data_IF_677682783784
#
_entry.id   IF_677682783784
#
_cell.length_a   1.000
_cell.length_b   1.000
_cell.length_c   1.000
_cell.angle_alpha   90.00
_cell.angle_beta   90.00
_cell.angle_gamma   90.00
#
_symmetry.space_group_name_H-M   'P 1'
#
loop_
_entity.id
_entity.type
_entity.pdbx_description
1 polymer ?
#
# COMPACT_ATOMS: atom_id res chain seq x y z
N UNK A 1 1.88 18.63 -4.00
CA UNK A 1 3.25 18.20 -3.15
C UNK A 1 4.26 19.32 -3.61
N UNK A 2 4.61 20.18 -2.26
CA UNK A 2 5.75 21.10 -2.46
C UNK A 2 6.82 20.66 -2.41
N UNK A 3 7.30 20.25 -3.06
CA UNK A 3 9.10 19.60 -2.82
C UNK A 3 9.71 20.75 -2.05
N UNK A 4 10.09 20.54 -1.19
CA UNK A 4 10.87 21.23 -0.12
C UNK A 4 12.07 21.58 -0.80
N UNK A 5 12.87 22.59 -0.58
CA UNK A 5 13.75 23.56 -1.81
C UNK A 5 15.15 22.44 -0.98
N UNK A 6 15.84 22.10 -1.47
CA UNK A 6 17.46 22.41 -0.66
C UNK A 6 18.12 23.40 -0.31
N UNK A 7 18.29 22.96 0.99
CA UNK A 7 18.72 24.16 2.13
C UNK A 7 19.92 25.60 1.43
N UNK A 8 20.44 24.99 0.45
CA UNK A 8 21.33 25.91 -0.23
C UNK A 8 21.51 26.06 -1.52
N UNK A 9 20.35 25.91 -2.10
CA UNK A 9 20.23 26.33 -3.59
C UNK A 9 19.84 27.41 -4.05
N UNK A 10 20.04 28.56 -4.77
CA UNK A 10 19.73 29.94 -4.96
C UNK A 10 18.39 29.47 -5.51
N UNK A 11 17.63 30.72 -6.44
CA UNK A 11 16.82 31.01 -7.12
C UNK A 11 15.81 29.52 -7.90
N UNK A 12 17.30 28.96 -8.28
CA UNK A 12 16.51 27.70 -9.27
C UNK A 12 16.21 26.60 -8.62
N UNK A 13 16.87 26.32 -7.21
CA UNK A 13 16.95 25.41 -6.43
C UNK A 13 16.68 24.14 -6.75
N UNK A 14 17.63 23.05 -6.72
CA UNK A 14 17.65 21.73 -7.01
C UNK A 14 16.56 21.05 -5.83
N UNK A 15 15.71 20.29 -6.58
CA UNK A 15 15.46 18.69 -6.06
C UNK A 15 16.20 18.04 -4.81
N UNK A 16 15.67 18.83 -4.07
CA UNK A 16 16.28 18.23 -2.48
C UNK A 16 16.61 16.30 -2.56
N UNK A 17 15.44 15.76 -3.08
CA UNK A 17 15.39 14.59 -3.55
C UNK A 17 16.45 13.91 -4.54
N UNK A 18 16.84 14.64 -4.93
CA UNK A 18 18.10 14.28 -6.73
C UNK A 18 19.36 14.59 -5.70
N UNK A 19 19.38 15.74 -4.63
CA UNK A 19 20.71 15.93 -4.29
C UNK A 19 21.14 14.93 -3.27
N UNK A 20 19.71 14.36 -2.26
CA UNK A 20 19.93 13.43 -1.58
C UNK A 20 20.14 12.07 -1.90
N UNK A 21 19.48 11.98 -3.14
CA UNK A 21 20.39 10.63 -3.54
C UNK A 21 21.40 9.73 -4.15
N UNK A 22 22.41 11.26 -3.93
CA UNK A 22 23.92 10.86 -4.22
C UNK A 22 24.54 10.07 -3.19
N UNK A 23 23.69 10.34 -1.65
CA UNK A 23 24.68 9.39 -0.64
C UNK A 23 23.40 9.03 0.42
N UNK A 24 22.25 8.66 -0.65
CA UNK A 24 21.08 8.11 0.55
C UNK A 24 20.35 7.14 -0.27
N UNK A 25 20.16 5.57 0.27
CA UNK A 25 19.66 4.94 -0.86
C UNK A 25 18.65 5.21 -1.15
N UNK A 26 17.58 4.93 0.16
CA UNK A 26 16.51 5.21 -0.05
C UNK A 26 16.04 6.46 -0.74
N UNK A 27 16.49 7.61 -0.88
CA UNK A 27 16.41 9.05 -2.06
C UNK A 27 16.68 8.44 -3.48
N UNK A 28 18.17 7.56 -3.43
CA UNK A 28 17.88 7.10 -4.83
C UNK A 28 16.49 6.30 -5.37
N UNK A 29 16.34 5.14 -4.49
CA UNK A 29 15.43 4.47 -4.97
C UNK A 29 14.09 5.69 -5.15
N UNK A 30 13.75 6.36 -4.71
CA UNK A 30 12.30 7.11 -5.18
C UNK A 30 12.70 8.07 -6.47
N UNK A 31 14.02 8.24 -6.42
CA UNK A 31 14.55 9.51 -7.91
C UNK A 31 14.44 8.21 -9.02
N UNK A 32 14.69 7.06 -8.52
CA UNK A 32 14.76 6.16 -9.79
C UNK A 32 13.27 5.38 -9.90
N UNK A 33 11.98 5.71 -9.02
CA UNK A 33 10.57 5.24 -8.94
C UNK A 33 10.12 6.19 -10.02
N UNK A 34 10.75 7.42 -9.96
CA UNK A 34 9.84 8.32 -10.99
C UNK A 34 10.40 8.68 -12.40
N UNK A 35 11.66 7.63 -12.21
CA UNK A 35 12.18 7.35 -14.17
C UNK A 35 10.85 6.90 -14.71
N UNK A 36 10.75 7.30 -16.03
CA UNK A 36 10.02 7.22 -16.99
C UNK A 36 9.89 5.39 -17.47
N UNK A 37 11.48 5.35 -17.22
CA UNK A 37 12.13 3.68 -17.61
C UNK A 37 12.23 2.84 -16.62
N UNK A 38 11.47 3.29 -15.02
CA UNK A 38 11.54 2.19 -13.71
C UNK A 38 11.14 1.06 -14.49
N UNK A 39 11.98 -0.21 -13.74
CA UNK A 39 11.89 -1.11 -13.22
C UNK A 39 11.35 -1.78 -11.82
N UNK A 40 10.56 -3.33 -12.66
CA UNK A 40 10.20 -3.78 -11.17
C UNK A 40 11.63 -4.03 -10.30
N UNK A 41 12.79 -3.64 -10.63
CA UNK A 41 13.99 -3.43 -9.50
C UNK A 41 13.74 -2.70 -8.56
N UNK A 42 13.08 -1.80 -9.09
CA UNK A 42 12.84 -0.62 -8.02
C UNK A 42 11.86 -0.51 -6.80
N UNK A 43 11.07 -1.73 -6.95
CA UNK A 43 10.71 -2.03 -6.31
C UNK A 43 11.20 -3.16 -5.31
N UNK A 44 11.89 -3.92 -5.66
CA UNK A 44 13.48 -4.62 -4.88
C UNK A 44 13.97 -4.07 -4.15
N UNK A 45 14.47 -3.13 -4.51
CA UNK A 45 15.53 -2.28 -4.17
C UNK A 45 15.23 -1.43 -2.62
N UNK A 46 13.53 -1.03 -2.45
CA UNK A 46 12.76 -0.62 -1.23
C UNK A 46 12.68 -1.75 -0.28
N UNK A 47 12.48 -2.94 -0.78
CA UNK A 47 12.18 -3.81 0.30
C UNK A 47 13.29 -4.52 0.85
N UNK A 48 14.37 -4.33 0.13
CA UNK A 48 15.97 -4.80 0.41
C UNK A 48 16.45 -3.10 1.73
N UNK A 49 15.75 -2.16 1.62
CA UNK A 49 16.23 -0.80 2.15
C UNK A 49 15.13 -0.61 3.42
N UNK A 50 14.35 -2.06 3.68
CA UNK A 50 13.74 -2.07 4.88
C UNK A 50 12.15 -0.81 4.64
N UNK A 51 11.79 -0.64 3.42
CA UNK A 51 10.71 0.27 2.86
C UNK A 51 9.93 -0.75 2.50
N UNK A 52 8.93 -1.66 3.04
CA UNK A 52 7.93 -2.47 2.44
C UNK A 52 6.66 -1.51 1.88
N UNK A 53 6.28 -0.38 2.71
CA UNK A 53 5.37 0.57 2.47
C UNK A 53 5.97 1.28 0.95
N UNK A 54 6.75 1.94 0.79
CA UNK A 54 7.70 2.46 -0.04
C UNK A 54 8.09 0.91 -1.44
N UNK A 55 7.96 0.15 -1.22
CA UNK A 55 7.72 -0.87 -2.28
C UNK A 55 6.12 -1.33 -2.66
N UNK A 56 5.58 -1.65 -1.90
CA UNK A 56 3.93 -1.36 -2.17
C UNK A 56 3.59 -0.47 -3.03
N UNK A 57 4.14 0.72 -2.79
CA UNK A 57 3.90 2.08 -3.78
C UNK A 57 4.60 1.75 -4.93
N UNK A 58 5.43 1.81 -5.19
CA UNK A 58 6.49 1.38 -6.14
C UNK A 58 5.82 0.14 -6.93
N UNK A 59 5.40 -1.00 -6.53
CA UNK A 59 4.71 -2.36 -6.81
C UNK A 59 3.60 -1.55 -7.86
N UNK A 60 2.63 -0.42 -6.93
CA UNK A 60 0.90 -0.43 -7.74
C UNK A 60 1.38 1.01 -8.94
N UNK A 61 2.38 1.89 -8.69
CA UNK A 61 2.90 2.96 -9.63
C UNK A 61 3.69 2.07 -10.91
N UNK A 62 4.65 0.78 -10.70
CA UNK A 62 5.04 0.26 -11.66
C UNK A 62 3.99 -0.61 -12.55
N UNK A 63 3.17 -1.55 -11.57
CA UNK A 63 1.43 -2.08 -12.58
C UNK A 63 1.04 -1.42 -13.24
N UNK A 64 0.78 -0.68 -12.55
CA UNK A 64 -0.36 1.12 -13.44
C UNK A 64 0.23 1.17 -14.71
N UNK A 65 1.50 1.13 -14.86
CA UNK A 65 2.29 1.69 -15.99
C UNK A 65 2.41 0.44 -16.81
N UNK A 66 1.83 -0.49 -16.24
CA UNK A 66 2.34 -2.07 -17.42
C UNK A 66 3.35 -2.54 -17.04
N UNK A 67 4.53 -1.98 -16.70
CA UNK A 67 5.79 -2.33 -16.47
C UNK A 67 6.05 -3.64 -16.28
N UNK A 68 7.12 -4.35 -16.98
CA UNK A 68 7.44 -5.82 -17.54
C UNK A 68 8.75 -6.10 -16.59
N UNK A 69 9.02 -7.85 -16.12
CA UNK A 69 10.11 -8.35 -15.25
C UNK A 69 9.79 -8.65 -13.65
N UNK A 70 8.54 -8.30 -13.43
CA UNK A 70 7.93 -8.77 -12.02
C UNK A 70 8.23 -10.20 -11.78
N UNK A 71 8.09 -11.53 -12.48
CA UNK A 71 8.80 -12.74 -13.29
C UNK A 71 9.81 -13.03 -12.95
N UNK A 72 11.13 -12.95 -13.56
CA UNK A 72 12.21 -12.86 -13.04
C UNK A 72 13.02 -12.67 -12.17
N UNK A 73 12.24 -11.28 -11.17
CA UNK A 73 12.37 -11.09 -9.86
C UNK A 73 11.74 -12.72 -8.74
N UNK A 74 10.74 -12.65 -9.14
CA UNK A 74 10.00 -13.75 -7.91
C UNK A 74 11.46 -15.14 -7.01
N UNK A 75 11.93 -15.18 -8.13
CA UNK A 75 12.44 -16.07 -7.14
C UNK A 75 13.79 -15.29 -6.60
N UNK A 76 14.01 -14.09 -6.45
CA UNK A 76 14.87 -13.52 -5.48
C UNK A 76 14.34 -13.28 -3.97
N UNK A 77 15.23 -13.77 -3.41
CA UNK A 77 14.88 -14.04 -1.65
C UNK A 77 14.48 -13.18 -1.17
N UNK A 78 14.29 -11.49 -1.88
CA UNK A 78 14.34 -9.91 -0.96
C UNK A 78 13.12 -9.68 -1.66
N UNK A 79 12.47 -11.49 -2.45
CA UNK A 79 11.02 -10.58 -3.05
C UNK A 79 10.21 -10.73 -2.46
N UNK A 80 9.22 -9.42 -2.28
CA UNK A 80 8.34 -9.26 -1.14
C UNK A 80 6.89 -10.23 -1.71
N UNK A 81 6.66 -10.40 -0.31
CA UNK A 81 4.95 -11.55 -0.59
C UNK A 81 4.01 -11.09 -1.65
N UNK A 82 3.79 -9.90 -1.18
CA UNK A 82 2.72 -8.72 -1.48
C UNK A 82 2.87 -8.37 -3.48
N UNK A 83 3.97 -8.46 -3.96
CA UNK A 83 4.26 -8.48 -5.08
C UNK A 83 4.23 -9.84 -6.09
N UNK A 84 3.86 -10.99 -5.49
CA UNK A 84 3.81 -12.64 -6.11
C UNK A 84 2.70 -12.54 -7.08
N UNK A 85 1.98 -11.72 -6.87
CA UNK A 85 0.35 -11.72 -7.80
C UNK A 85 1.04 -11.28 -8.86
N UNK A 86 1.36 -10.06 -8.80
CA UNK A 86 2.59 -9.31 -10.18
C UNK A 86 2.64 -10.56 -10.96
N UNK A 87 4.25 -11.17 -10.45
CA UNK A 87 4.81 -12.26 -11.28
C UNK A 87 4.06 -13.19 -11.68
N UNK A 88 3.03 -13.67 -10.78
CA UNK A 88 1.73 -14.80 -11.14
C UNK A 88 1.42 -14.20 -12.27
N UNK A 89 0.78 -12.57 -12.88
CA UNK A 89 0.10 -12.52 -13.75
C UNK A 89 1.10 -12.58 -14.93
N UNK A 90 2.38 -12.10 -14.92
CA UNK A 90 3.11 -12.39 -15.99
C UNK A 90 3.17 -13.96 -16.69
N UNK A 91 3.58 -14.71 -15.50
CA UNK A 91 3.69 -16.29 -16.05
C UNK A 91 2.59 -16.84 -16.68
N UNK A 92 1.39 -16.18 -16.58
CA UNK A 92 -0.23 -16.36 -17.19
C UNK A 92 -0.05 -16.74 -18.27
N UNK A 93 0.95 -16.04 -19.30
CA UNK A 93 1.10 -14.86 -20.90
C UNK A 93 2.56 -16.35 -21.31
N UNK A 94 3.44 -16.52 -20.33
CA UNK A 94 4.79 -17.14 -20.67
C UNK A 94 4.86 -18.50 -20.47
N UNK A 95 4.44 -18.81 -18.56
CA UNK A 95 4.66 -20.36 -18.46
C UNK A 95 3.78 -20.79 -17.36
N UNK A 96 2.12 -21.14 -18.22
CA UNK A 96 1.46 -21.21 -17.37
C UNK A 96 1.17 -22.28 -16.32
N UNK A 97 2.11 -23.43 -16.02
CA UNK A 97 1.68 -23.72 -15.11
C UNK A 97 2.88 -23.62 -14.37
N UNK A 98 3.78 -22.99 -14.32
CA UNK A 98 4.27 -22.32 -12.70
C UNK A 98 3.56 -21.28 -12.47
N UNK A 99 2.49 -20.63 -13.70
CA UNK A 99 1.42 -19.35 -12.40
C UNK A 99 0.66 -20.39 -11.90
N UNK A 100 -0.10 -21.26 -12.56
CA UNK A 100 -0.84 -21.81 -11.49
C UNK A 100 -0.35 -22.55 -10.33
N UNK A 101 0.37 -23.44 -10.32
CA UNK A 101 1.45 -23.47 -9.19
C UNK A 101 1.20 -22.39 -8.19
N UNK A 102 1.89 -21.60 -8.66
CA UNK A 102 2.16 -20.29 -7.62
C UNK A 102 1.06 -19.66 -7.04
N UNK A 103 0.19 -19.63 -7.88
CA UNK A 103 -1.27 -19.57 -7.85
C UNK A 103 -2.16 -20.13 -6.24
N UNK A 104 -2.15 -21.18 -6.52
CA UNK A 104 -2.38 -22.50 -5.47
C UNK A 104 -1.50 -22.33 -4.28
N UNK A 105 -0.31 -21.74 -4.28
CA UNK A 105 0.42 -21.20 -2.97
C UNK A 105 0.09 -19.79 -2.46
N UNK A 106 -0.30 -19.25 -3.56
CA UNK A 106 -0.92 -17.75 -1.88
C UNK A 106 -1.84 -18.00 -1.33
N UNK A 107 -2.09 -17.53 -0.43
CA UNK A 107 -2.66 -17.34 0.91
C UNK A 107 -4.31 -17.38 0.70
N UNK A 108 -5.45 -17.80 1.04
CA UNK A 108 -6.69 -17.72 0.24
C UNK A 108 -7.44 -16.73 0.48
N UNK A 109 -7.07 -16.00 1.11
CA UNK A 109 -7.41 -14.35 1.55
C UNK A 109 -6.70 -13.03 0.59
N UNK A 110 -5.44 -13.89 -0.10
CA UNK A 110 -4.27 -12.76 -0.28
C UNK A 110 -5.04 -12.05 -1.52
N UNK A 111 -4.74 -10.12 -0.99
CA UNK A 111 -5.28 -9.28 -1.65
C UNK A 111 -4.96 -9.23 -3.27
N UNK A 112 -3.67 -9.88 -3.52
CA UNK A 112 -3.23 -10.01 -4.75
C UNK A 112 -3.97 -11.04 -6.13
N UNK A 113 -4.81 -11.79 -5.42
CA UNK A 113 -5.17 -12.76 -6.10
C UNK A 113 -6.66 -11.81 -7.02
N UNK A 114 -7.02 -11.01 -6.68
CA UNK A 114 -8.35 -9.62 -7.17
C UNK A 114 -7.08 -9.44 -9.10
N UNK A 115 -5.69 -9.50 -8.77
CA UNK A 115 -5.24 -9.03 -10.15
C UNK A 115 -5.35 -10.32 -11.25
N UNK A 116 -5.40 -11.54 -10.41
CA UNK A 116 -5.54 -12.53 -11.69
C UNK A 116 -6.96 -12.76 -11.86
N UNK A 117 -8.00 -11.99 -11.18
CA UNK A 117 -9.35 -12.53 -11.83
C UNK A 117 -10.54 -11.80 -10.72
N UNK A 118 -11.61 -12.01 -11.08
CA UNK A 118 -12.41 -11.69 -10.14
C UNK A 118 -12.59 -12.08 -9.08
N UNK A 119 -12.12 -11.30 -7.82
CA UNK A 119 -12.05 -12.13 -6.39
C UNK A 119 -12.17 -11.48 -5.29
N UNK A 120 -13.15 -11.75 -4.29
CA UNK A 120 -13.51 -11.17 -2.73
C UNK A 120 -12.84 -11.65 -1.74
N UNK A 121 -11.79 -11.93 -0.72
CA UNK A 121 -11.22 -11.98 0.09
C UNK A 121 -12.68 -12.37 1.21
N UNK A 122 -12.84 -13.87 1.84
CA UNK A 122 -13.74 -13.60 3.15
C UNK A 122 -13.10 -12.98 4.31
N UNK A 123 -13.99 -12.43 4.65
CA UNK A 123 -13.43 -11.40 5.93
C UNK A 123 -13.33 -12.05 7.33
N UNK A 124 -13.34 -13.02 7.75
CA UNK A 124 -12.54 -13.53 8.80
C UNK A 124 -11.73 -14.17 8.26
N UNK A 125 -10.91 -14.90 6.87
CA UNK A 125 -10.10 -15.25 6.21
C UNK A 125 -8.92 -13.43 6.26
N UNK A 126 -9.39 -12.74 5.65
CA UNK A 126 -8.70 -11.51 5.75
C UNK A 126 -8.43 -10.67 7.16
N UNK A 127 -8.94 -11.42 8.54
CA UNK A 127 -8.40 -10.82 9.97
C UNK A 127 -7.26 -11.72 9.84
N UNK A 128 -7.52 -13.54 9.54
CA UNK A 128 -6.50 -14.17 9.87
C UNK A 128 -5.30 -13.88 9.08
N UNK A 129 -5.28 -13.39 7.74
CA UNK A 129 -4.12 -12.37 6.90
C UNK A 129 -3.53 -11.47 7.38
N UNK A 130 -4.50 -10.92 8.09
CA UNK A 130 -3.76 -9.29 8.76
C UNK A 130 -2.71 -9.95 10.28
N UNK A 131 -2.73 -10.82 10.62
CA UNK A 131 -1.83 -11.84 11.31
C UNK A 131 -0.07 -11.43 11.01
N UNK A 132 -0.06 -11.97 9.40
CA UNK A 132 1.19 -12.20 8.95
C UNK A 132 1.64 -11.46 7.56
N UNK A 133 0.76 -10.26 7.07
CA UNK A 133 0.81 -9.45 6.50
C UNK A 133 0.52 -8.08 6.95
N UNK A 134 1.93 -7.49 6.35
CA UNK A 134 2.21 -6.06 7.20
C UNK A 134 1.40 -4.84 6.60
N UNK A 135 0.85 -4.62 5.48
CA UNK A 135 -0.45 -3.57 5.22
C UNK A 135 -1.23 -3.86 5.67
N UNK A 136 -2.21 -5.00 6.14
CA UNK A 136 -3.25 -5.47 6.52
C UNK A 136 -3.53 -5.71 8.00
N UNK A 137 -2.28 -5.60 8.65
CA UNK A 137 -1.91 -5.76 9.95
C UNK A 137 -1.72 -4.17 10.53
N UNK A 138 -1.09 -2.93 9.75
CA UNK A 138 -1.06 -1.94 9.82
C UNK A 138 -2.72 -0.80 9.47
N UNK A 139 -3.45 -1.27 8.54
CA UNK A 139 -4.92 -1.19 8.39
C UNK A 139 -6.04 -1.42 9.51
N UNK A 140 -5.45 -2.99 10.07
CA UNK A 140 -5.94 -3.01 11.39
C UNK A 140 -5.58 -2.53 12.68
N UNK A 141 -4.29 -2.04 12.53
CA UNK A 141 -4.16 -1.30 13.88
C UNK A 141 -4.35 0.16 14.14
N UNK A 142 -5.30 0.44 12.94
CA UNK A 142 -5.39 2.23 12.53
C UNK A 142 -6.54 1.92 13.21
N UNK A 143 -7.33 0.82 12.41
CA UNK A 143 -9.20 0.89 12.67
C UNK A 143 -9.47 0.35 14.26
N UNK A 144 -8.36 -0.66 14.85
CA UNK A 144 -8.43 -0.72 16.44
C UNK A 144 -8.40 0.87 17.52
N UNK A 145 -7.49 1.20 16.81
CA UNK A 145 -6.99 2.61 17.36
C UNK A 145 -8.22 3.71 17.47
N UNK A 146 -9.31 4.03 16.46
CA UNK A 146 -9.70 4.50 15.86
C UNK A 146 -11.13 4.42 16.42
N UNK A 147 -11.49 2.76 16.63
CA UNK A 147 -12.92 2.56 16.59
C UNK A 147 -12.63 0.98 17.63
N UNK A 148 -12.48 1.63 18.68
CA UNK A 148 -12.38 0.71 19.83
C UNK A 148 -13.16 -0.58 19.99
N UNK A 149 -14.52 -0.60 19.45
CA UNK A 149 -15.54 -1.70 19.39
C UNK A 149 -14.81 -3.21 18.49
N UNK A 150 -14.83 -4.13 19.54
CA UNK A 150 -13.82 -5.27 19.27
C UNK A 150 -14.93 -6.06 18.23
N UNK A 151 -16.27 -5.90 18.41
CA UNK A 151 -17.21 -7.28 18.44
C UNK A 151 -17.57 -6.59 16.48
N UNK A 152 -17.22 -5.07 16.12
CA UNK A 152 -16.81 -5.52 14.66
C UNK A 152 -16.03 -5.32 13.86
N UNK A 153 -14.75 -5.59 14.89
CA UNK A 153 -13.64 -5.67 14.21
C UNK A 153 -13.25 -6.39 12.69
N UNK A 154 -13.55 -7.51 12.18
CA UNK A 154 -14.12 -8.63 10.71
C UNK A 154 -14.77 -7.56 10.00
N UNK A 155 -15.94 -7.09 10.29
CA UNK A 155 -16.73 -6.62 9.31
C UNK A 155 -16.06 -5.05 9.06
N UNK A 156 -15.60 -4.16 10.08
CA UNK A 156 -14.60 -2.72 10.03
C UNK A 156 -13.78 -3.42 8.65
N UNK A 157 -12.75 -4.14 9.46
CA UNK A 157 -11.61 -4.25 8.55
C UNK A 157 -11.75 -4.87 6.92
N UNK A 158 -12.82 -5.75 6.62
CA UNK A 158 -12.84 -6.15 5.50
C UNK A 158 -14.17 -4.69 4.98
N UNK A 159 -14.43 -4.11 5.34
CA UNK A 159 -14.97 -3.24 4.63
C UNK A 159 -14.05 -1.91 4.40
N UNK A 160 -13.22 -1.31 5.41
CA UNK A 160 -12.67 -0.49 4.84
C UNK A 160 -11.47 -1.12 3.78
N UNK A 161 -10.94 -2.26 3.93
CA UNK A 161 -10.00 -2.82 2.68
C UNK A 161 -11.00 -2.76 1.24
N UNK A 162 -12.14 -3.04 1.40
CA UNK A 162 -12.69 -2.83 0.39
C UNK A 162 -13.21 -1.49 -0.66
N UNK A 163 -13.09 -0.24 0.21
CA UNK A 163 -13.54 0.98 -0.47
C UNK A 163 -12.32 1.91 0.14
N UNK A 164 -10.91 0.90 0.54
CA UNK A 164 -9.45 1.58 -0.16
C UNK A 164 -9.15 1.44 -1.21
N UNK A 165 -10.29 0.35 -2.27
CA UNK A 165 -9.41 -0.04 -3.21
C UNK A 165 -8.74 -1.59 -3.38
N UNK A 166 -9.12 -1.97 -2.22
CA UNK A 166 -8.51 -3.41 -1.71
C UNK A 166 -7.16 -3.52 -1.82
N UNK A 167 -6.10 -4.90 -2.57
CA UNK A 167 -4.69 -4.34 -2.66
C UNK A 167 -4.09 -2.96 -2.78
N UNK A 168 -5.11 -2.47 -3.93
CA UNK A 168 -4.09 -0.93 -4.16
C UNK A 168 -4.42 0.11 -3.39
N UNK A 169 -5.10 0.04 -2.32
CA UNK A 169 -5.72 1.01 -1.39
C UNK A 169 -4.54 0.81 -0.40
N UNK A 170 -4.03 -0.64 -0.03
CA UNK A 170 -3.16 -1.07 0.70
C UNK A 170 -1.82 0.02 0.54
N UNK A 171 -1.45 -0.67 -0.40
CA UNK A 171 -0.35 0.50 -1.43
C UNK A 171 0.33 1.95 -0.90
N UNK A 172 -1.10 2.67 -0.38
CA UNK A 172 -1.27 3.94 -0.15
C UNK A 172 -1.33 4.19 1.52
N UNK A 173 -1.31 3.21 2.17
CA UNK A 173 -0.67 2.81 3.83
C UNK A 173 0.45 2.87 4.40
N UNK A 174 0.96 3.48 5.27
CA UNK A 174 2.44 3.77 5.73
C UNK A 174 2.52 4.68 6.37
N UNK A 175 3.74 4.82 7.01
CA UNK A 175 4.84 5.78 7.64
C UNK A 175 5.71 6.11 6.13
N UNK A 176 5.91 7.90 6.14
CA UNK A 176 7.04 8.03 5.18
C UNK A 176 8.42 7.30 4.95
N UNK A 177 8.54 7.01 5.89
CA UNK A 177 9.69 6.11 6.21
C UNK A 177 9.84 4.90 7.30
N UNK A 178 9.54 3.86 6.92
CA UNK A 178 9.53 2.90 7.93
C UNK A 178 11.00 2.76 8.74
N UNK A 179 11.85 3.02 8.19
CA UNK A 179 12.94 2.59 8.72
C UNK A 179 13.17 3.70 9.68
N UNK A 180 12.78 4.87 10.15
CA UNK A 180 12.76 6.10 10.50
C UNK A 180 11.67 6.15 11.76
N UNK A 181 10.44 5.49 11.41
CA UNK A 181 9.08 5.51 11.72
C UNK A 181 8.65 3.65 12.16
N UNK A 182 8.63 3.21 12.88
CA UNK A 182 8.03 2.02 12.64
C UNK A 182 6.73 1.93 12.77
N UNK A 183 5.88 0.95 12.27
CA UNK A 183 4.33 1.07 12.19
C UNK A 183 3.88 1.53 13.72
N UNK A 184 4.04 0.91 14.53
CA UNK A 184 3.46 1.03 16.03
C UNK A 184 3.51 2.41 16.35
N UNK A 185 4.72 3.41 16.06
CA UNK A 185 4.78 4.21 16.35
C UNK A 185 4.34 5.40 15.25
N UNK A 186 3.71 5.19 14.41
CA UNK A 186 3.21 5.67 12.68
C UNK A 186 1.67 4.81 13.56
N UNK A 187 1.15 4.24 13.94
CA UNK A 187 -0.36 3.75 14.13
C UNK A 187 -0.56 4.72 15.67
N UNK A 188 -0.12 4.94 16.17
CA UNK A 188 0.15 6.10 18.07
C UNK A 188 0.44 7.54 17.55
N UNK A 189 0.78 7.65 16.31
CA UNK A 189 0.95 9.34 15.88
C UNK A 189 -0.23 10.07 15.46
N UNK A 190 -0.21 11.57 15.88
CA UNK A 190 -1.30 12.39 15.25
C UNK A 190 -1.20 12.62 13.70
N UNK A 191 -0.68 12.26 12.91
CA UNK A 191 -0.70 12.23 11.97
C UNK A 191 -1.19 11.07 10.73
N UNK A 192 -1.51 10.05 11.63
CA UNK A 192 -1.86 8.48 11.24
C UNK A 192 -3.26 8.83 10.84
N UNK A 193 -4.07 8.96 11.64
CA UNK A 193 -5.49 9.31 11.68
C UNK A 193 -5.71 10.15 10.50
N UNK A 194 -5.09 11.75 10.38
CA UNK A 194 -5.71 12.12 8.86
C UNK A 194 -5.35 11.64 7.62
N UNK A 195 -4.03 10.78 8.00
CA UNK A 195 -3.40 10.07 6.97
C UNK A 195 -4.72 9.01 6.20
N UNK A 196 -5.17 8.14 6.98
CA UNK A 196 -6.10 7.31 7.16
C UNK A 196 -7.63 7.63 6.32
N UNK A 197 -7.92 9.02 6.96
CA UNK A 197 -9.58 9.52 6.85
C UNK A 197 -9.17 9.63 5.15
N UNK A 198 -8.40 10.26 5.12
CA UNK A 198 -8.17 11.42 3.77
C UNK A 198 -8.04 10.03 2.41
N UNK A 199 -7.80 8.89 2.73
CA UNK A 199 -8.02 7.63 1.92
C UNK A 199 -9.26 7.03 1.30
N UNK A 200 -9.68 6.80 2.54
CA UNK A 200 -11.51 6.45 3.03
C UNK A 200 -12.72 7.54 1.91
N UNK A 201 -13.01 6.96 0.77
CA UNK A 201 -13.87 7.93 -0.06
C UNK A 201 -15.04 8.29 0.71
N UNK A 202 -16.07 9.32 0.59
CA UNK A 202 -17.27 9.71 0.56
C UNK A 202 -18.33 8.81 1.30
N UNK A 203 -18.91 8.79 2.34
CA UNK A 203 -20.34 8.04 2.08
C UNK A 203 -21.46 8.55 1.09
N UNK A 204 -21.18 7.11 0.43
CA UNK A 204 -22.42 6.91 -0.62
C UNK A 204 -23.52 6.87 0.48
N UNK A 205 -24.91 7.04 0.02
CA UNK A 205 -26.21 7.12 0.45
C UNK A 205 -26.43 5.85 0.71
N UNK A 206 -26.52 5.41 -0.18
CA UNK A 206 -27.13 3.96 0.18
C UNK A 206 -26.38 2.87 0.31
N UNK A 207 -24.89 2.92 0.28
CA UNK A 207 -23.60 1.91 0.92
C UNK A 207 -23.79 2.03 2.19
N UNK A 208 -24.08 3.22 3.21
CA UNK A 208 -24.28 3.63 4.25
C UNK A 208 -24.64 3.26 5.43
N UNK A 209 -25.46 2.63 4.77
CA UNK A 209 -26.91 1.69 6.02
C UNK A 209 -26.41 0.33 6.78
N UNK A 210 -25.04 0.05 5.27
CA UNK A 210 -25.04 -1.72 6.63
C UNK A 210 -23.64 -1.13 6.91
N UNK A 211 -22.82 0.01 6.92
CA UNK A 211 -21.81 0.08 7.59
C UNK A 211 -21.59 0.35 8.89
N UNK A 212 -20.21 -0.23 9.52
CA UNK A 212 -20.20 0.21 11.02
C UNK A 212 -20.10 1.05 11.16
N UNK A 213 -20.73 1.70 12.18
CA UNK A 213 -21.01 3.50 12.19
C UNK A 213 -19.61 4.23 12.80
N UNK A 214 -18.59 3.23 12.85
CA UNK A 214 -17.47 4.03 13.68
C UNK A 214 -16.82 4.30 12.02
N UNK A 215 -16.94 3.20 11.37
CA UNK A 215 -16.64 3.30 9.64
C UNK A 215 -17.18 4.46 9.12
N UNK A 216 -18.49 4.61 9.24
CA UNK A 216 -19.02 5.54 8.38
C UNK A 216 -18.84 7.09 9.48
N UNK A 217 -18.08 7.17 10.59
CA UNK A 217 -17.78 8.56 10.65
C UNK A 217 -16.35 8.85 10.33
N UNK A 218 -15.39 7.75 10.18
CA UNK A 218 -14.26 7.94 9.71
C UNK A 218 -14.33 8.69 8.41
N UNK A 219 -15.25 8.19 7.17
CA UNK A 219 -15.92 8.43 6.10
C UNK A 219 -16.19 9.86 6.05
N UNK A 220 -17.29 10.18 6.87
CA UNK A 220 -17.51 11.49 6.93
C UNK A 220 -16.43 12.71 7.60
N UNK A 221 -15.58 12.72 8.59
CA UNK A 221 -14.69 13.21 8.66
C UNK A 221 -13.63 13.59 7.59
N UNK A 222 -13.00 12.58 6.48
CA UNK A 222 -12.35 12.58 5.80
C UNK A 222 -12.99 13.13 4.65
N UNK A 223 -13.96 13.20 4.29
CA UNK A 223 -14.79 13.57 3.32
C UNK A 223 -15.21 15.93 3.83
N UNK A 224 -14.71 15.84 4.99
CA UNK A 224 -15.05 16.93 5.62
C UNK A 224 -13.55 17.65 5.53
N UNK A 225 -12.76 17.28 5.72
CA UNK A 225 -11.41 17.30 5.68
C UNK A 225 -10.35 17.72 3.84
N UNK A 226 -10.91 16.79 3.20
CA UNK A 226 -10.65 16.76 1.74
C UNK A 226 -11.73 18.29 1.24
N UNK A 227 -12.56 18.46 1.73
CA UNK A 227 -13.20 19.49 1.24
C UNK A 227 -12.44 20.89 1.99
N UNK A 228 -11.83 20.91 3.38
CA UNK A 228 -11.45 22.07 3.48
C UNK A 228 -9.48 22.22 2.71
N UNK A 229 -9.33 21.19 2.21
CA UNK A 229 -8.28 21.30 1.21
C UNK A 229 -8.22 22.75 0.22
N UNK A 230 -7.43 23.83 0.08
CA UNK A 230 -7.08 24.64 -0.81
C UNK A 230 -7.03 24.57 -1.97
#
# INVERSE_FOLDING_TARGET
>A
MALMRAPSGGISGGNWLRVAAVDVPVAAAWVALWDGNAGPMVMLDFARLGEDAAARLAAKRLARRAAKGFAPLAEDPDFPAFARALAIREWQGTEPQKAQAALASLPAADPGRALLGSYRPDPAALVALSDTDPALALLGGLLDALCPDPAARTARLASAFDMLGGRWGLADLGPPAEVLIGPDVWIASAQSQPALVRLLPAPAPEGAAGLDPCLADLMQRGATERASLP
#
